data_IF_079367646443
#
_entry.id   IF_079367646443
#
_cell.length_a   1.000
_cell.length_b   1.000
_cell.length_c   1.000
_cell.angle_alpha   90.00
_cell.angle_beta   90.00
_cell.angle_gamma   90.00
#
_symmetry.space_group_name_H-M   'P 1'
#
loop_
_entity.id
_entity.type
_entity.pdbx_description
1 polymer ?
#
# COMPACT_ATOMS: atom_id res chain seq x y z
N UNK A 1 -14.49 -50.81 5.45
CA UNK A 1 -14.02 -50.42 6.39
C UNK A 1 -13.29 -49.13 6.36
N UNK A 2 -14.15 -47.74 6.17
CA UNK A 2 -13.15 -46.55 5.47
C UNK A 2 -12.62 -46.18 6.61
N UNK A 3 -10.93 -46.04 6.54
CA UNK A 3 -10.07 -45.56 7.65
C UNK A 3 -10.68 -44.55 8.46
N UNK A 4 -10.90 -44.57 9.48
CA UNK A 4 -10.99 -42.96 9.84
C UNK A 4 -9.63 -42.23 10.35
N UNK A 5 -9.93 -41.83 9.38
CA UNK A 5 -8.19 -40.48 9.21
C UNK A 5 -8.58 -39.41 10.93
N UNK A 6 -7.14 -39.39 11.03
CA UNK A 6 -6.81 -39.26 12.78
C UNK A 6 -7.64 -37.73 12.44
N UNK A 7 -8.84 -37.42 13.10
CA UNK A 7 -9.44 -35.73 13.68
C UNK A 7 -7.93 -34.52 13.29
N UNK A 8 -8.19 -33.78 12.46
CA UNK A 8 -7.13 -33.03 12.59
C UNK A 8 -7.23 -31.50 13.91
N UNK A 9 -8.43 -32.19 14.85
CA UNK A 9 -8.46 -31.21 16.21
C UNK A 9 -9.71 -30.95 16.10
N UNK A 10 -10.21 -30.39 17.65
CA UNK A 10 -11.23 -29.75 17.84
C UNK A 10 -12.16 -29.19 17.10
N UNK A 11 -13.39 -29.29 16.54
CA UNK A 11 -14.18 -28.58 15.41
C UNK A 11 -14.44 -27.04 16.46
N UNK A 12 -14.29 -25.65 16.05
CA UNK A 12 -14.23 -24.47 16.43
C UNK A 12 -15.00 -23.78 16.69
N UNK A 13 -16.19 -24.60 15.99
CA UNK A 13 -17.54 -24.17 15.96
C UNK A 13 -18.40 -24.64 17.23
N UNK A 14 -17.98 -26.32 17.27
CA UNK A 14 -19.51 -26.93 18.35
C UNK A 14 -18.22 -27.31 19.83
N UNK A 15 -17.03 -26.88 19.18
CA UNK A 15 -16.28 -27.64 20.30
C UNK A 15 -16.19 -29.30 20.92
N UNK A 16 -17.33 -30.08 20.18
CA UNK A 16 -17.63 -31.28 20.72
C UNK A 16 -16.85 -32.61 19.38
N UNK A 17 -17.33 -31.98 18.23
CA UNK A 17 -16.75 -32.86 17.05
C UNK A 17 -15.54 -32.67 16.84
N UNK A 18 -14.31 -33.43 15.67
CA UNK A 18 -13.15 -33.16 15.51
C UNK A 18 -13.54 -33.04 13.46
N UNK A 19 -12.69 -32.12 13.26
CA UNK A 19 -12.66 -31.94 11.76
C UNK A 19 -11.57 -32.75 11.16
N UNK A 20 -12.05 -33.74 10.21
CA UNK A 20 -11.98 -34.64 9.37
C UNK A 20 -11.85 -34.51 8.19
N UNK A 21 -10.78 -34.78 6.97
CA UNK A 21 -11.17 -34.41 5.39
C UNK A 21 -11.18 -35.85 4.67
N UNK A 22 -12.51 -34.83 4.17
CA UNK A 22 -13.20 -35.84 3.07
C UNK A 22 -12.65 -35.57 1.72
N UNK A 23 -13.15 -36.48 0.45
CA UNK A 23 -13.04 -36.08 -0.80
C UNK A 23 -13.02 -34.78 -1.26
N UNK A 24 -14.05 -34.11 -0.62
CA UNK A 24 -14.37 -32.98 -1.28
C UNK A 24 -14.53 -31.84 0.03
N UNK A 25 -14.34 -32.02 1.12
CA UNK A 25 -14.45 -30.70 2.40
C UNK A 25 -13.46 -31.59 3.51
N UNK A 26 -13.51 -30.56 4.85
CA UNK A 26 -12.54 -30.65 5.64
C UNK A 26 -14.44 -30.64 6.65
N UNK A 27 -14.94 -31.58 7.29
CA UNK A 27 -16.09 -31.51 7.48
C UNK A 27 -16.03 -31.54 9.72
N UNK A 28 -17.15 -31.32 10.25
CA UNK A 28 -16.95 -31.77 11.68
C UNK A 28 -17.51 -33.16 11.50
N UNK A 29 -17.24 -34.10 12.52
CA UNK A 29 -17.76 -35.54 12.62
C UNK A 29 -19.18 -35.18 13.38
N UNK A 30 -19.59 -34.11 13.85
CA UNK A 30 -21.05 -34.07 14.39
C UNK A 30 -21.88 -33.16 13.03
N UNK A 31 -21.21 -33.09 12.09
CA UNK A 31 -22.06 -32.92 11.00
C UNK A 31 -22.32 -33.67 10.54
N UNK A 32 -21.83 -35.25 10.60
CA UNK A 32 -22.05 -36.53 10.10
C UNK A 32 -22.85 -37.09 10.76
N UNK A 33 -22.59 -37.32 12.22
CA UNK A 33 -23.13 -38.24 12.62
C UNK A 33 -23.57 -37.18 14.16
N UNK A 34 -24.75 -36.92 14.46
CA UNK A 34 -24.53 -35.99 15.63
C UNK A 34 -24.88 -36.80 16.88
N UNK A 35 -23.90 -36.14 17.81
CA UNK A 35 -23.87 -37.23 19.16
C UNK A 35 -25.08 -36.73 19.97
N UNK A 36 -25.76 -37.47 20.13
CA UNK A 36 -26.76 -37.25 21.24
C UNK A 36 -28.10 -36.71 20.14
N UNK A 37 -29.22 -35.95 21.24
CA UNK A 37 -30.33 -35.52 21.06
C UNK A 37 -29.86 -33.60 20.76
N UNK A 38 -28.67 -33.33 20.48
CA UNK A 38 -27.89 -32.36 19.86
C UNK A 38 -28.38 -31.73 18.28
N UNK A 39 -28.15 -30.63 18.54
CA UNK A 39 -28.52 -29.64 17.02
C UNK A 39 -27.01 -30.43 15.98
N UNK A 40 -26.99 -30.82 14.98
CA UNK A 40 -25.94 -31.25 13.74
C UNK A 40 -24.96 -29.99 13.86
N UNK A 41 -23.73 -30.51 14.04
CA UNK A 41 -23.12 -29.01 13.50
C UNK A 41 -22.99 -29.14 11.75
N UNK A 42 -22.76 -27.30 11.77
CA UNK A 42 -22.91 -27.09 10.19
C UNK A 42 -21.32 -26.67 9.92
N UNK A 43 -19.99 -27.03 10.30
CA UNK A 43 -18.55 -27.11 9.61
C UNK A 43 -18.44 -27.37 8.81
N UNK A 44 -18.42 -27.23 7.50
CA UNK A 44 -17.83 -27.43 6.29
C UNK A 44 -17.58 -26.35 5.28
N UNK A 45 -15.64 -26.87 5.17
CA UNK A 45 -15.14 -25.70 4.31
C UNK A 45 -14.68 -26.90 3.34
N UNK A 46 -14.92 -26.46 1.65
CA UNK A 46 -14.24 -26.77 0.81
C UNK A 46 -12.97 -27.06 0.44
N UNK A 47 -12.24 -27.96 -0.14
CA UNK A 47 -11.19 -28.13 -0.33
C UNK A 47 -10.31 -26.83 -1.15
N UNK A 48 -11.19 -26.43 -1.87
CA UNK A 48 -10.71 -25.13 -2.74
C UNK A 48 -11.81 -23.98 -2.49
N UNK A 49 -11.35 -23.18 -1.63
CA UNK A 49 -11.89 -21.34 -1.41
C UNK A 49 -11.07 -20.39 -1.83
N UNK A 50 -11.92 -19.14 -2.73
CA UNK A 50 -11.13 -18.24 -2.69
C UNK A 50 -10.08 -18.26 -3.35
N UNK A 51 -9.60 -19.16 -4.44
CA UNK A 51 -8.55 -19.45 -5.49
C UNK A 51 -7.80 -20.35 -4.54
N UNK A 52 -7.70 -20.50 -2.93
CA UNK A 52 -6.96 -21.53 -2.14
C UNK A 52 -6.92 -22.60 -2.00
N UNK A 53 -6.40 -23.34 -2.39
CA UNK A 53 -6.52 -25.00 -1.83
C UNK A 53 -6.11 -24.68 0.29
N UNK A 54 -7.51 -25.52 0.52
CA UNK A 54 -7.64 -25.47 1.52
C UNK A 54 -6.59 -26.99 1.88
N UNK A 55 -5.40 -26.68 2.92
CA UNK A 55 -4.72 -28.13 3.60
C UNK A 55 -5.24 -28.16 4.82
N UNK A 56 -4.52 -28.95 5.32
CA UNK A 56 -4.45 -29.53 7.24
C UNK A 56 -4.03 -28.30 7.63
N UNK A 57 -2.86 -27.63 7.14
CA UNK A 57 -1.85 -26.80 7.90
C UNK A 57 -3.42 -25.62 7.96
N UNK A 58 -3.46 -24.87 6.78
CA UNK A 58 -4.81 -24.31 7.41
C UNK A 58 -6.23 -24.48 7.97
N UNK A 59 -6.08 -25.51 8.03
CA UNK A 59 -7.46 -26.20 8.93
C UNK A 59 -6.85 -26.25 10.42
N UNK A 60 -5.53 -26.28 10.73
CA UNK A 60 -5.18 -26.08 12.09
C UNK A 60 -4.93 -24.53 12.79
N UNK A 61 -4.53 -23.68 11.54
CA UNK A 61 -4.46 -22.31 12.09
C UNK A 61 -5.70 -21.83 12.20
N UNK A 62 -6.91 -22.03 11.64
CA UNK A 62 -8.10 -21.63 12.23
C UNK A 62 -8.88 -22.89 12.96
N UNK A 63 -8.42 -23.68 13.44
CA UNK A 63 -8.69 -24.54 14.78
C UNK A 63 -7.83 -23.37 16.01
N UNK A 64 -6.92 -23.26 15.76
CA UNK A 64 -6.07 -22.56 17.20
C UNK A 64 -5.92 -21.44 16.90
N UNK A 65 -5.99 -20.27 15.96
CA UNK A 65 -6.14 -19.23 16.39
C UNK A 65 -7.53 -18.31 15.67
N UNK A 66 -8.47 -19.24 15.09
CA UNK A 66 -9.91 -18.70 14.31
C UNK A 66 -9.32 -17.85 13.44
N UNK A 67 -8.58 -18.05 12.61
CA UNK A 67 -7.95 -17.11 11.42
C UNK A 67 -6.33 -17.80 11.20
N UNK A 68 -6.18 -17.59 9.58
CA UNK A 68 -5.03 -17.93 8.92
C UNK A 68 -4.05 -16.76 9.09
N UNK A 69 -3.02 -17.05 8.74
CA UNK A 69 -1.93 -16.70 8.05
C UNK A 69 -2.49 -15.74 6.90
N UNK A 70 -1.42 -14.44 6.26
CA UNK A 70 -1.70 -13.94 5.37
C UNK A 70 -1.91 -14.96 4.14
N UNK A 71 -2.64 -15.01 3.23
CA UNK A 71 -2.73 -15.62 2.07
C UNK A 71 -3.36 -14.45 0.62
N UNK A 72 -2.75 -15.23 -0.63
CA UNK A 72 -3.25 -14.26 -1.81
C UNK A 72 -4.53 -15.24 -2.00
N UNK A 73 -5.60 -14.97 -2.29
CA UNK A 73 -7.46 -14.76 -2.08
C UNK A 73 -7.43 -14.49 -3.21
N UNK A 74 -8.57 -14.83 -3.86
CA UNK A 74 -9.23 -14.34 -5.57
C UNK A 74 -10.87 -14.44 -5.20
N UNK A 75 -11.46 -13.57 -5.66
CA UNK A 75 -12.77 -13.06 -5.80
C UNK A 75 -13.37 -13.91 -6.81
N UNK A 76 -14.82 -14.09 -7.20
CA UNK A 76 -15.75 -14.90 -8.36
C UNK A 76 -15.14 -13.90 -9.65
N UNK A 77 -14.26 -13.21 -10.09
CA UNK A 77 -13.71 -12.69 -11.22
C UNK A 77 -12.16 -12.93 -11.07
N UNK A 78 -11.79 -13.74 -10.28
CA UNK A 78 -10.48 -14.00 -10.24
C UNK A 78 -9.13 -12.90 -9.96
N UNK A 79 -10.31 -11.32 -9.33
CA UNK A 79 -9.35 -10.76 -9.22
C UNK A 79 -8.71 -10.96 -7.42
N UNK A 80 -7.22 -10.67 -7.65
CA UNK A 80 -6.60 -11.35 -6.62
C UNK A 80 -6.12 -10.26 -5.17
N UNK A 81 -6.45 -11.22 -4.30
CA UNK A 81 -6.23 -9.75 -2.84
C UNK A 81 -5.59 -10.36 -1.49
N UNK A 82 -4.52 -9.63 -0.99
CA UNK A 82 -4.33 -10.06 0.44
C UNK A 82 -5.52 -10.29 1.32
N UNK A 83 -5.24 -11.45 2.35
CA UNK A 83 -6.24 -11.61 3.28
C UNK A 83 -6.14 -12.55 4.45
N UNK A 84 -7.08 -12.88 4.89
CA UNK A 84 -6.99 -14.38 6.11
C UNK A 84 -8.33 -14.59 5.32
N UNK A 85 -8.35 -15.95 6.01
CA UNK A 85 -9.63 -16.47 6.14
C UNK A 85 -10.00 -16.34 7.93
N UNK A 86 -11.51 -16.61 8.35
CA UNK A 86 -11.69 -16.20 9.30
C UNK A 86 -12.97 -17.13 9.63
N UNK A 87 -12.82 -17.73 10.82
CA UNK A 87 -14.75 -18.07 11.46
C UNK A 87 -14.98 -17.14 12.12
N UNK A 88 -16.47 -17.13 11.54
CA UNK A 88 -17.72 -16.12 11.91
C UNK A 88 -18.34 -17.41 12.83
N UNK A 89 -18.76 -16.66 14.57
CA UNK A 89 -19.65 -18.16 14.75
C UNK A 89 -20.97 -17.15 14.72
N UNK A 90 -21.60 -16.16 14.89
CA UNK A 90 -22.54 -15.35 14.11
C UNK A 90 -23.40 -15.90 13.54
N UNK A 91 -22.83 -16.13 12.18
CA UNK A 91 -23.15 -16.45 11.12
C UNK A 91 -23.54 -17.68 10.98
N UNK A 92 -23.56 -18.52 11.52
CA UNK A 92 -23.26 -20.12 11.88
C UNK A 92 -22.71 -20.63 10.57
N UNK A 93 -21.40 -21.26 10.38
CA UNK A 93 -20.16 -21.60 10.23
C UNK A 93 -20.02 -21.40 8.71
N UNK A 94 -19.72 -19.93 8.78
CA UNK A 94 -18.86 -19.68 7.56
C UNK A 94 -17.27 -18.74 7.91
N UNK A 95 -16.44 -19.41 7.28
CA UNK A 95 -15.45 -18.89 7.04
C UNK A 95 -15.09 -17.52 6.13
N UNK A 96 -15.26 -16.31 6.64
CA UNK A 96 -15.41 -15.65 5.57
C UNK A 96 -13.50 -15.11 5.42
N UNK A 97 -13.55 -14.27 4.35
CA UNK A 97 -12.66 -13.57 3.63
C UNK A 97 -12.38 -12.20 4.54
N UNK A 98 -11.29 -11.85 5.43
CA UNK A 98 -11.16 -10.88 5.83
C UNK A 98 -9.76 -10.13 5.11
N UNK A 99 -9.96 -9.01 3.89
CA UNK A 99 -9.03 -8.42 3.25
C UNK A 99 -8.08 -7.39 3.95
N UNK A 100 -6.48 -7.17 3.60
CA UNK A 100 -6.12 -6.66 4.18
C UNK A 100 -6.35 -5.37 3.32
N UNK A 101 -6.66 -4.36 4.56
CA UNK A 101 -6.36 -2.66 4.06
C UNK A 101 -5.25 -1.93 4.72
N UNK A 102 -4.64 -1.16 3.96
CA UNK A 102 -4.26 0.05 4.23
C UNK A 102 -4.84 0.93 5.59
N UNK A 103 -4.41 1.86 6.11
CA UNK A 103 -4.54 2.58 7.31
C UNK A 103 -5.02 4.13 6.40
N UNK A 104 -5.46 4.00 5.53
CA UNK A 104 -5.89 5.40 4.48
C UNK A 104 -7.05 4.98 3.77
N UNK A 105 -7.61 6.19 3.36
CA UNK A 105 -8.79 6.15 2.58
C UNK A 105 -7.95 6.71 1.16
N UNK A 106 -9.38 6.40 0.23
CA UNK A 106 -9.17 6.68 -1.33
C UNK A 106 -9.30 7.94 -1.47
N UNK A 107 -8.37 8.63 -2.07
CA UNK A 107 -8.70 9.96 -2.18
C UNK A 107 -9.72 10.65 -3.57
N UNK A 108 -10.03 9.42 -4.09
CA UNK A 108 -11.37 9.99 -5.06
C UNK A 108 -12.67 9.69 -4.72
N UNK A 109 -12.82 8.67 -3.62
CA UNK A 109 -14.49 8.41 -3.41
C UNK A 109 -14.50 7.74 -1.73
N UNK A 110 -13.26 7.89 -1.36
CA UNK A 110 -13.32 7.83 0.52
C UNK A 110 -13.23 6.18 0.47
N UNK A 111 -13.23 5.21 -0.09
CA UNK A 111 -13.29 3.72 0.34
C UNK A 111 -11.98 3.26 0.49
N UNK A 112 -12.16 1.84 1.06
CA UNK A 112 -10.95 1.44 1.68
C UNK A 112 -9.67 1.19 0.58
N UNK A 113 -8.83 1.04 1.26
CA UNK A 113 -7.59 0.73 0.12
C UNK A 113 -7.14 -0.80 0.67
N UNK A 114 -7.35 -1.53 0.09
CA UNK A 114 -7.09 -2.85 -0.24
C UNK A 114 -5.95 -3.38 -0.69
N UNK A 115 -4.97 -4.19 -0.10
CA UNK A 115 -3.78 -5.07 -0.64
C UNK A 115 -4.12 -5.92 -1.36
N UNK A 116 -3.46 -5.89 -2.75
CA UNK A 116 -4.11 -7.01 -3.89
C UNK A 116 -2.30 -7.46 -4.20
N UNK A 117 -2.54 -8.58 -5.29
CA UNK A 117 -1.39 -9.67 -5.56
C UNK A 117 -0.70 -8.33 -6.09
N UNK A 118 -0.77 -7.22 -6.86
CA UNK A 118 -0.55 -5.96 -8.17
C UNK A 118 -0.18 -4.79 -7.34
N UNK A 119 -0.40 -4.47 -6.05
CA UNK A 119 -0.54 -3.61 -5.40
C UNK A 119 -1.59 -3.14 -4.28
N UNK A 120 -2.02 -2.02 -4.48
CA UNK A 120 -2.78 -1.12 -3.90
C UNK A 120 -4.21 -0.79 -4.33
N UNK A 121 -4.83 -1.22 -4.32
CA UNK A 121 -6.42 -0.83 -4.90
C UNK A 121 -7.76 -0.13 -4.17
N UNK A 122 -8.18 0.80 -4.48
CA UNK A 122 -9.86 1.21 -3.68
C UNK A 122 -10.87 -0.26 -3.87
N UNK A 123 -11.42 -0.57 -2.85
CA UNK A 123 -12.39 -1.40 -2.72
C UNK A 123 -13.63 -1.48 -3.59
N UNK A 124 -13.43 0.29 -4.00
CA UNK A 124 -14.70 0.06 -4.68
C UNK A 124 -14.53 0.38 -6.42
N UNK A 125 -13.28 0.06 -6.69
CA UNK A 125 -12.56 -0.51 -8.14
C UNK A 125 -12.34 -1.98 -8.10
N UNK A 126 -12.71 -2.91 -7.19
CA UNK A 126 -12.03 -4.02 -7.45
C UNK A 126 -13.82 -4.83 -7.25
N UNK A 127 -15.04 -4.11 -6.71
CA UNK A 127 -16.43 -4.70 -6.70
C UNK A 127 -16.98 -5.01 -8.34
N UNK A 128 -18.00 -5.73 -8.40
CA UNK A 128 -18.79 -6.70 -8.72
C UNK A 128 -19.13 -4.84 -10.73
N UNK A 129 -19.74 -3.75 -9.78
CA UNK A 129 -19.88 -3.07 -10.28
C UNK A 129 -18.70 -2.44 -9.75
N UNK A 130 -17.91 -1.65 -10.63
CA UNK A 130 -16.59 -0.27 -10.39
C UNK A 130 -17.33 0.94 -10.22
N UNK A 131 -17.00 1.46 -9.17
CA UNK A 131 -17.08 3.15 -9.18
C UNK A 131 -16.30 3.94 -9.14
N UNK A 132 -14.99 3.82 -8.82
CA UNK A 132 -13.85 3.80 -8.66
C UNK A 132 -13.07 3.31 -9.39
N UNK A 133 -11.94 3.59 -9.79
CA UNK A 133 -10.52 3.16 -10.91
C UNK A 133 -9.36 3.61 -9.99
N UNK A 134 -9.22 4.11 -8.69
CA UNK A 134 -8.03 4.37 -7.95
C UNK A 134 -7.08 2.96 -7.31
N UNK A 135 -6.12 2.83 -7.52
CA UNK A 135 -5.10 1.62 -7.32
C UNK A 135 -3.34 2.55 -7.71
N UNK A 136 -2.50 1.65 -7.15
CA UNK A 136 -1.40 2.02 -7.17
C UNK A 136 -0.71 0.63 -7.29
N UNK A 137 0.51 0.49 -8.74
CA UNK A 137 0.99 -0.61 -8.71
C UNK A 137 1.80 -0.39 -7.26
N UNK A 138 2.21 -1.88 -7.27
CA UNK A 138 3.41 -2.33 -5.90
C UNK A 138 4.72 -2.98 -6.52
N UNK A 139 4.95 -2.44 -7.86
CA UNK A 139 6.30 -2.82 -8.82
C UNK A 139 6.29 -1.66 -9.53
N UNK A 140 7.25 -0.45 -9.66
CA UNK A 140 7.35 0.17 -10.26
C UNK A 140 8.95 0.53 -10.64
N UNK A 141 9.71 0.63 -11.93
CA UNK A 141 10.63 1.05 -12.16
C UNK A 141 11.77 -0.10 -11.43
N UNK A 142 11.36 -1.09 -11.34
CA UNK A 142 12.09 -1.80 -10.55
C UNK A 142 12.51 -1.55 -9.12
N UNK A 143 11.36 -1.09 -8.93
CA UNK A 143 11.44 -0.81 -7.06
C UNK A 143 9.83 -1.26 -6.49
N UNK A 144 10.02 -2.04 -5.30
CA UNK A 144 8.79 -2.22 -4.83
C UNK A 144 7.96 -0.73 -3.81
N UNK A 145 7.23 -0.51 -3.96
CA UNK A 145 6.35 0.37 -3.51
C UNK A 145 5.56 -0.29 -1.65
N UNK A 146 6.67 -0.03 -0.62
CA UNK A 146 5.58 -0.41 0.45
C UNK A 146 4.45 0.38 0.86
N UNK A 147 3.72 -0.83 2.02
CA UNK A 147 2.44 -0.14 2.23
C UNK A 147 2.64 1.20 2.68
N UNK A 148 3.40 1.73 3.61
CA UNK A 148 3.88 3.04 4.36
C UNK A 148 3.56 3.88 3.34
N UNK A 149 4.39 3.37 2.02
CA UNK A 149 4.38 4.44 1.06
C UNK A 149 3.37 4.84 0.67
N UNK A 150 2.52 3.84 -0.06
CA UNK A 150 1.06 3.85 -0.73
C UNK A 150 -0.05 4.92 0.29
N UNK A 151 0.43 4.55 1.61
CA UNK A 151 -0.78 5.31 2.79
C UNK A 151 -0.11 6.64 2.88
N UNK A 152 1.14 6.82 2.75
CA UNK A 152 1.64 8.25 2.95
C UNK A 152 1.00 9.10 1.61
N UNK A 153 0.96 8.57 0.07
CA UNK A 153 0.88 8.78 -0.93
C UNK A 153 -0.70 9.14 -0.42
N UNK A 154 -1.60 8.33 -0.06
CA UNK A 154 -3.24 8.12 -0.06
C UNK A 154 -4.00 9.41 1.21
N UNK A 155 -2.66 9.40 2.06
CA UNK A 155 -3.26 10.61 2.74
C UNK A 155 -2.35 12.40 2.05
N UNK A 156 -2.22 12.13 0.75
CA UNK A 156 -1.69 13.08 0.13
C UNK A 156 -0.25 14.21 0.31
N UNK A 157 0.62 12.86 1.26
CA UNK A 157 2.34 13.14 1.03
C UNK A 157 2.44 12.90 -0.31
N UNK A 158 3.43 13.59 -0.63
CA UNK A 158 4.78 13.27 -2.11
C UNK A 158 6.14 13.63 -1.64
N UNK A 159 6.23 12.66 -0.94
CA UNK A 159 7.74 11.36 -0.13
C UNK A 159 8.46 11.46 -1.74
N UNK A 160 9.24 12.23 -1.33
CA UNK A 160 10.57 11.53 -2.42
C UNK A 160 11.22 9.89 -2.29
N UNK A 161 11.35 9.43 -3.13
CA UNK A 161 11.62 7.85 -3.01
C UNK A 161 12.95 7.47 -3.83
N UNK A 162 13.95 6.67 -3.15
CA UNK A 162 14.53 6.20 -3.94
C UNK A 162 15.04 4.90 -4.43
N UNK A 163 15.69 4.60 -5.15
CA UNK A 163 16.03 2.92 -5.89
C UNK A 163 15.04 2.53 -6.92
N UNK A 164 14.66 4.03 -7.20
CA UNK A 164 13.98 3.24 -8.84
C UNK A 164 15.21 2.98 -10.12
N UNK A 165 14.97 2.63 -10.82
CA UNK A 165 15.86 2.05 -12.14
C UNK A 165 15.25 2.38 -13.55
N UNK A 166 15.49 3.13 -14.33
CA UNK A 166 15.28 3.38 -15.48
C UNK A 166 15.22 2.30 -16.46
N UNK A 167 14.65 2.16 -17.60
CA UNK A 167 15.45 1.31 -18.89
C UNK A 167 16.49 0.70 -19.04
N UNK A 168 17.42 2.01 -19.00
CA UNK A 168 19.00 1.94 -18.92
C UNK A 168 19.63 1.18 -18.03
N UNK A 169 18.85 0.93 -17.16
CA UNK A 169 19.08 0.56 -15.39
C UNK A 169 20.31 1.31 -14.79
N UNK A 170 19.48 2.70 -15.34
CA UNK A 170 20.26 4.14 -14.26
C UNK A 170 19.29 4.84 -13.07
N UNK A 171 19.58 4.73 -12.45
CA UNK A 171 19.30 4.42 -10.78
C UNK A 171 18.66 6.05 -10.65
N UNK A 172 17.54 6.46 -10.17
CA UNK A 172 17.34 7.69 -9.47
C UNK A 172 15.99 7.74 -8.74
N UNK A 173 15.21 9.15 -8.19
CA UNK A 173 14.66 9.77 -7.18
C UNK A 173 13.46 10.05 -7.70
N UNK A 174 12.24 9.85 -7.23
CA UNK A 174 11.09 10.45 -8.05
C UNK A 174 10.13 10.35 -6.65
N UNK A 175 9.05 10.82 -6.87
CA UNK A 175 7.64 10.58 -6.46
C UNK A 175 6.58 9.75 -6.81
N UNK A 176 5.75 9.44 -6.15
CA UNK A 176 4.25 9.05 -6.89
C UNK A 176 3.50 10.83 -6.51
N UNK A 177 2.46 10.56 -8.09
CA UNK A 177 1.83 11.92 -8.32
C UNK A 177 0.71 11.62 -8.59
N UNK A 178 -0.19 12.64 -8.92
CA UNK A 178 -1.67 12.13 -9.79
C UNK A 178 -1.30 12.49 -11.13
N UNK A 179 -1.59 11.54 -12.22
CA UNK A 179 -1.66 12.08 -13.72
C UNK A 179 -2.86 13.02 -13.55
N UNK A 180 -2.98 13.51 -14.85
CA UNK A 180 -4.07 14.79 -15.70
C UNK A 180 -5.37 13.52 -15.83
N UNK A 181 -5.56 12.52 -15.78
CA UNK A 181 -6.74 11.83 -15.48
C UNK A 181 -6.71 10.94 -14.43
N UNK A 182 -6.09 11.19 -13.13
CA UNK A 182 -6.19 11.04 -12.06
C UNK A 182 -5.59 9.23 -11.96
N UNK A 183 -4.85 8.97 -12.66
CA UNK A 183 -4.01 7.79 -12.75
C UNK A 183 -2.79 8.12 -11.40
N UNK A 184 -2.11 7.19 -10.96
CA UNK A 184 -0.76 7.22 -10.04
C UNK A 184 0.27 7.23 -10.88
N UNK A 185 1.04 7.96 -11.02
CA UNK A 185 2.33 8.42 -12.05
C UNK A 185 3.34 8.30 -10.99
N UNK A 186 4.89 7.91 -11.74
CA UNK A 186 5.96 8.30 -10.86
C UNK A 186 6.20 8.90 -11.52
N UNK A 187 6.58 10.57 -11.02
CA UNK A 187 7.74 11.88 -11.54
C UNK A 187 8.45 11.95 -10.78
N UNK A 188 9.55 12.82 -11.74
CA UNK A 188 10.43 13.67 -10.99
C UNK A 188 10.49 15.14 -11.21
N UNK A 189 9.38 15.25 -11.59
CA UNK A 189 9.12 17.03 -12.26
C UNK A 189 8.93 17.53 -11.15
N UNK A 190 9.71 19.12 -10.89
CA UNK A 190 9.23 19.65 -9.78
C UNK A 190 8.71 20.91 -9.98
N UNK A 191 8.79 21.58 -10.86
CA UNK A 191 8.95 23.19 -11.15
C UNK A 191 9.32 23.48 -12.22
N UNK A 192 9.50 24.76 -12.55
CA UNK A 192 9.93 24.90 -14.14
C UNK A 192 11.49 26.22 -13.27
N UNK A 193 12.73 25.83 -14.20
CA UNK A 193 13.46 26.63 -13.64
C UNK A 193 13.69 27.82 -13.77
N UNK A 194 13.63 28.66 -13.03
CA UNK A 194 13.77 30.32 -13.38
C UNK A 194 14.97 30.94 -14.06
N UNK A 195 15.95 30.28 -14.13
CA UNK A 195 17.01 30.63 -15.00
C UNK A 195 16.65 30.22 -16.47
N UNK A 196 16.35 29.28 -16.94
CA UNK A 196 16.28 28.85 -18.46
C UNK A 196 15.11 28.55 -18.77
N UNK A 197 13.85 28.14 -18.25
CA UNK A 197 12.68 27.68 -18.29
C UNK A 197 12.74 26.17 -18.51
N UNK A 198 13.92 25.39 -18.92
CA UNK A 198 14.00 23.85 -18.33
C UNK A 198 13.17 23.32 -17.45
N UNK A 199 13.15 22.18 -17.03
CA UNK A 199 12.44 21.38 -15.65
C UNK A 199 13.34 21.44 -14.62
N UNK A 200 13.00 21.21 -13.86
CA UNK A 200 13.88 20.93 -12.71
C UNK A 200 13.26 19.68 -11.40
N UNK A 201 14.14 18.86 -11.41
CA UNK A 201 13.77 17.17 -11.28
C UNK A 201 14.91 16.74 -10.00
N UNK A 202 13.82 16.04 -9.36
CA UNK A 202 14.08 15.13 -8.19
C UNK A 202 15.58 14.55 -8.49
N UNK A 203 16.80 15.39 -7.48
CA UNK A 203 17.79 14.46 -7.59
C UNK A 203 18.68 13.92 -6.34
N UNK A 204 19.57 13.37 -6.02
CA UNK A 204 20.22 12.53 -5.29
C UNK A 204 20.16 13.73 -3.69
N UNK A 205 21.26 14.71 -3.92
CA UNK A 205 21.09 15.83 -3.14
C UNK A 205 20.94 16.72 -3.57
N UNK A 206 20.50 17.46 -4.68
CA UNK A 206 19.58 18.70 -4.66
C UNK A 206 18.73 18.28 -5.95
N UNK A 207 17.66 19.24 -6.01
CA UNK A 207 16.53 19.29 -7.57
C UNK A 207 17.34 20.02 -8.38
N UNK A 208 17.45 19.44 -9.23
CA UNK A 208 18.23 20.03 -10.63
C UNK A 208 17.82 20.24 -11.73
N UNK A 209 18.15 21.47 -13.00
CA UNK A 209 17.55 22.15 -13.69
C UNK A 209 17.87 20.55 -14.86
N UNK A 210 17.13 20.45 -15.29
CA UNK A 210 17.26 19.38 -16.75
C UNK A 210 18.57 19.84 -18.00
N UNK A 211 18.66 21.19 -17.93
CA UNK A 211 19.74 21.89 -18.95
C UNK A 211 20.82 21.98 -18.08
N UNK A 212 21.31 21.70 -17.16
CA UNK A 212 22.56 21.46 -16.39
C UNK A 212 23.76 21.39 -17.89
N UNK A 213 23.56 19.98 -18.51
CA UNK A 213 24.37 19.96 -19.64
C UNK A 213 24.39 20.46 -20.61
N UNK A 214 23.63 21.75 -20.82
CA UNK A 214 23.51 23.24 -21.58
C UNK A 214 24.10 24.15 -21.02
N UNK A 215 24.48 24.33 -20.06
CA UNK A 215 24.99 25.16 -19.28
C UNK A 215 23.94 26.16 -18.16
N UNK A 216 22.90 25.39 -17.83
CA UNK A 216 22.16 25.94 -16.64
C UNK A 216 23.00 25.55 -15.31
N UNK A 217 23.03 26.41 -14.57
CA UNK A 217 24.28 25.56 -12.71
C UNK A 217 22.82 26.25 -11.87
N UNK A 218 21.46 26.38 -12.43
CA UNK A 218 20.61 26.19 -11.01
C UNK A 218 20.30 24.69 -10.66
N UNK A 219 20.01 24.95 -8.75
CA UNK A 219 19.72 24.03 -8.31
C UNK A 219 19.32 24.23 -6.82
N UNK A 220 18.32 23.56 -6.61
CA UNK A 220 18.33 23.82 -4.76
C UNK A 220 18.96 22.60 -4.23
N UNK A 221 19.92 22.45 -3.33
CA UNK A 221 20.09 21.61 -2.30
C UNK A 221 19.11 21.47 -1.30
N UNK A 222 19.10 20.02 -0.89
CA UNK A 222 18.11 19.29 -0.56
C UNK A 222 18.50 19.13 1.06
N UNK A 223 19.35 20.34 1.34
CA UNK A 223 20.26 20.57 2.84
C UNK A 223 20.57 22.07 2.80
N UNK A 224 20.00 22.81 3.53
CA UNK A 224 20.43 24.10 4.07
C UNK A 224 20.67 24.46 5.53
N UNK A 225 21.65 24.69 6.35
CA UNK A 225 21.64 24.84 7.78
C UNK A 225 20.97 23.70 9.14
N UNK A 226 21.42 22.35 8.06
CA UNK A 226 20.32 21.62 9.38
C UNK A 226 18.97 21.69 8.46
N UNK A 227 18.40 22.52 8.05
CA UNK A 227 17.31 22.23 7.29
C UNK A 227 17.13 21.22 6.27
N UNK A 228 16.54 20.06 5.84
CA UNK A 228 15.96 19.63 5.03
C UNK A 228 15.17 19.98 4.38
N UNK A 229 15.45 20.35 2.85
CA UNK A 229 14.10 20.69 1.55
C UNK A 229 13.86 19.69 1.56
N UNK A 230 12.83 19.31 1.57
CA UNK A 230 11.42 18.93 0.80
C UNK A 230 10.68 19.06 -0.55
N UNK A 231 9.80 18.28 -0.60
CA UNK A 231 9.08 18.43 -2.05
C UNK A 231 8.42 19.58 -2.18
N UNK A 232 7.68 20.20 -1.30
CA UNK A 232 6.67 21.03 -0.95
C UNK A 232 7.87 22.43 -0.92
N UNK A 233 9.09 21.92 -0.19
CA UNK A 233 9.58 23.22 0.11
C UNK A 233 10.34 23.84 -1.37
N UNK A 234 10.78 22.84 -2.24
CA UNK A 234 10.83 23.04 -3.23
C UNK A 234 10.29 23.35 -4.69
N UNK A 235 9.33 23.05 -4.31
CA UNK A 235 7.60 23.72 -5.34
C UNK A 235 7.38 25.11 -4.91
N UNK A 236 7.38 25.51 -3.13
CA UNK A 236 7.04 26.41 -2.76
C UNK A 236 8.32 28.00 -3.24
N UNK A 237 9.51 27.78 -3.13
CA UNK A 237 10.80 28.33 -3.54
C UNK A 237 10.51 28.57 -5.02
N UNK A 238 10.01 27.18 -6.20
CA UNK A 238 10.31 27.83 -7.72
C UNK A 238 8.46 28.35 -7.95
N UNK A 239 7.65 28.73 -7.39
CA UNK A 239 6.40 29.14 -7.39
C UNK A 239 6.35 30.54 -6.72
N UNK A 240 6.85 30.81 -5.51
CA UNK A 240 6.46 31.70 -4.40
C UNK A 240 7.72 32.77 -4.58
N UNK A 241 8.83 32.30 -4.75
CA UNK A 241 10.47 33.11 -4.81
C UNK A 241 11.37 32.73 -3.23
N UNK A 242 10.01 32.10 -2.29
CA UNK A 242 10.45 32.03 -1.04
C UNK A 242 9.83 30.88 0.00
N UNK A 243 10.33 29.99 0.89
CA UNK A 243 9.54 29.42 1.93
C UNK A 243 8.30 30.22 2.47
N UNK A 244 7.17 29.70 2.65
CA UNK A 244 5.99 30.23 3.27
C UNK A 244 6.36 30.26 4.49
N UNK A 245 6.47 29.46 5.47
CA UNK A 245 7.23 29.09 6.46
C UNK A 245 8.77 29.11 7.15
N UNK A 246 9.38 29.99 8.07
CA UNK A 246 10.65 30.15 8.15
C UNK A 246 11.05 28.27 8.84
N UNK A 247 12.22 28.13 9.17
CA UNK A 247 12.65 26.78 9.95
C UNK A 247 14.03 27.57 10.55
N UNK A 248 13.63 26.69 11.43
CA UNK A 248 14.96 26.96 12.82
C UNK A 248 15.98 26.06 12.72
N UNK A 249 16.93 27.13 12.65
CA UNK A 249 18.36 26.61 12.30
C UNK A 249 19.53 26.34 13.70
N UNK A 250 20.50 25.88 13.77
CA UNK A 250 20.99 25.32 15.39
C UNK A 250 20.20 25.53 16.62
N UNK A 251 18.76 25.55 16.77
CA UNK A 251 18.17 26.01 17.64
C UNK A 251 17.59 27.29 17.89
N UNK A 252 18.19 28.12 17.17
CA UNK A 252 18.36 29.32 17.59
C UNK A 252 17.39 30.55 16.63
N UNK A 253 18.15 29.92 15.41
CA UNK A 253 17.97 31.05 13.94
C UNK A 253 16.89 30.74 13.47
N UNK A 254 15.67 31.68 13.36
CA UNK A 254 14.79 31.74 12.38
C UNK A 254 15.22 31.86 11.22
N UNK A 255 15.28 31.17 10.20
CA UNK A 255 15.69 31.46 8.98
C UNK A 255 14.37 31.02 7.89
N UNK A 256 15.05 32.12 6.42
CA UNK A 256 14.46 31.73 5.37
C UNK A 256 14.81 31.15 4.28
N UNK A 257 14.24 30.60 3.24
CA UNK A 257 14.96 30.37 1.61
C UNK A 257 13.93 30.94 1.09
N UNK A 258 14.94 32.08 0.51
CA UNK A 258 14.69 32.77 -0.71
C UNK A 258 15.26 32.52 -2.51
N UNK A 259 14.31 32.88 -3.67
CA UNK A 259 15.34 33.39 -4.73
C UNK A 259 15.82 34.94 -4.32
N UNK A 260 17.33 34.53 -4.92
CA UNK A 260 17.65 36.59 -4.95
C UNK A 260 17.74 36.80 -6.47
N UNK A 261 18.59 37.78 -6.71
CA UNK A 261 17.78 38.20 -8.08
C UNK A 261 18.70 37.71 -9.29
N UNK A 262 19.40 36.90 -9.03
CA UNK A 262 19.98 35.97 -9.83
C UNK A 262 19.76 34.70 -9.62
N UNK A 263 18.20 34.41 -9.33
CA UNK A 263 17.84 33.08 -9.20
C UNK A 263 18.88 32.25 -8.24
N UNK A 264 19.76 32.47 -7.77
CA UNK A 264 20.48 31.90 -6.35
C UNK A 264 19.76 31.44 -5.52
N UNK A 265 20.02 30.55 -4.64
CA UNK A 265 19.12 30.38 -3.40
C UNK A 265 20.01 31.05 -2.19
N UNK A 266 19.15 31.98 -1.65
CA UNK A 266 20.05 32.71 -0.57
C UNK A 266 19.30 32.38 0.69
N UNK A 267 20.25 32.36 2.31
CA UNK A 267 19.04 32.61 3.66
C UNK A 267 18.95 33.67 4.09
N UNK A 268 18.19 34.13 4.31
CA UNK A 268 17.76 35.43 5.10
C UNK A 268 16.88 35.33 6.41
N UNK A 269 17.55 36.28 7.11
CA UNK A 269 17.00 35.88 8.77
C UNK A 269 15.71 36.76 8.80
N UNK A 270 14.48 35.76 9.63
CA UNK A 270 13.14 36.60 9.72
C UNK A 270 13.60 37.36 10.88
N UNK A 271 13.62 38.75 11.01
CA UNK A 271 13.53 39.44 12.31
C UNK A 271 12.60 39.77 12.50
#
# INVERSE_FOLDING_TARGET
MEKIERGLGLCPVCGKGHIIKTNKDYVCTNKLKPSGNGKSCRFSLPLHLHGVEITDSIIHQLIQNGRTEELTLSDQRGFSYRGHLIIVKDKGYSVETKKITLNAMCPDCGGKIVLTRFGYACENSINVNPTCTFHISNFICNRFISPDEAEAFCNGREDILDGFYNKQGKWFCAYLSRGSHGEVELTSFVGKCPECGGDILVGTTAFNCSNYKHGCNFKIWKHYYGHKVNLQDAKELLSNGHLQKPFTAFDKYALNLQLGSHNEIQIVSNK
#
